data_IF_154912382590
#
_entry.id   IF_154912382590
#
_cell.length_a   1.000
_cell.length_b   1.000
_cell.length_c   1.000
_cell.angle_alpha   90.00
_cell.angle_beta   90.00
_cell.angle_gamma   90.00
#
_symmetry.space_group_name_H-M   'P 1'
#
loop_
_entity.id
_entity.type
_entity.pdbx_description
1 polymer ?
#
# COMPACT_ATOMS: atom_id res chain seq x y z
N UNK A 1 -32.98 -9.60 7.26
CA UNK A 1 -31.44 -10.03 6.98
C UNK A 1 -30.92 -8.43 6.96
N UNK A 2 -29.47 -8.76 7.68
CA UNK A 2 -28.56 -7.96 8.29
C UNK A 2 -28.21 -7.20 6.93
N UNK A 3 -27.99 -6.11 6.23
CA UNK A 3 -27.65 -5.76 5.38
C UNK A 3 -25.96 -5.60 5.57
N UNK A 4 -25.25 -6.47 4.08
CA UNK A 4 -23.89 -6.45 4.54
C UNK A 4 -23.33 -4.88 4.59
N UNK A 5 -22.26 -4.65 5.41
CA UNK A 5 -21.30 -3.39 5.72
C UNK A 5 -21.02 -3.01 4.28
N UNK A 6 -21.26 -1.37 3.73
CA UNK A 6 -20.84 -0.97 2.44
C UNK A 6 -18.77 -1.14 2.79
N UNK A 7 -18.62 -1.39 0.87
CA UNK A 7 -17.27 -1.32 0.67
C UNK A 7 -16.87 -0.12 1.01
N UNK A 8 -17.43 0.96 0.60
CA UNK A 8 -16.75 2.04 1.43
C UNK A 8 -15.95 2.31 2.96
N UNK A 9 -16.47 1.19 3.86
CA UNK A 9 -16.63 1.40 5.40
C UNK A 9 -15.28 -0.10 5.42
N UNK A 10 -14.69 -0.54 4.36
CA UNK A 10 -13.76 -1.63 4.32
C UNK A 10 -12.65 -1.62 5.70
N UNK A 11 -12.45 -0.37 6.28
CA UNK A 11 -11.38 -0.47 7.36
C UNK A 11 -11.86 -1.20 8.25
N UNK A 12 -13.37 -1.23 8.67
CA UNK A 12 -14.07 -1.31 9.59
C UNK A 12 -14.23 -3.07 10.15
N UNK A 13 -13.81 -4.07 8.86
CA UNK A 13 -13.82 -5.26 8.56
C UNK A 13 -12.96 -5.84 7.56
N UNK A 14 -12.63 -5.46 7.27
CA UNK A 14 -11.51 -5.91 6.40
C UNK A 14 -10.46 -6.65 7.58
N UNK A 15 -10.17 -7.97 7.05
CA UNK A 15 -9.37 -8.69 7.64
C UNK A 15 -8.01 -9.15 7.82
N UNK A 16 -7.31 -8.19 6.79
CA UNK A 16 -6.10 -7.99 6.69
C UNK A 16 -5.63 -7.14 5.46
N UNK A 17 -4.62 -6.93 5.69
CA UNK A 17 -3.78 -5.57 4.65
C UNK A 17 -2.21 -6.25 4.18
N UNK A 18 -2.05 -6.82 2.92
CA UNK A 18 -1.34 -7.46 2.27
C UNK A 18 -0.28 -6.01 1.75
N UNK A 19 0.85 -6.19 1.79
CA UNK A 19 1.79 -5.11 1.34
C UNK A 19 3.16 -5.90 0.30
N UNK A 20 3.15 -5.26 -0.47
CA UNK A 20 4.38 -5.29 -1.59
C UNK A 20 5.50 -4.54 -1.31
N UNK A 21 6.92 -5.14 -1.09
CA UNK A 21 7.94 -3.74 -1.18
C UNK A 21 9.31 -4.23 -2.17
N UNK A 22 9.71 -3.29 -2.60
CA UNK A 22 10.65 -3.58 -3.47
C UNK A 22 9.45 -3.45 -5.09
N UNK A 23 8.15 -2.90 -5.13
CA UNK A 23 7.57 -2.59 -6.53
C UNK A 23 7.73 -1.86 -7.40
N UNK A 24 8.43 -1.12 -7.80
CA UNK A 24 8.89 -0.44 -8.47
C UNK A 24 10.14 -0.42 -8.88
N UNK A 25 10.06 -0.01 -10.30
CA UNK A 25 11.60 0.00 -10.97
C UNK A 25 12.51 0.24 -10.62
N UNK A 26 13.19 1.24 -9.75
CA UNK A 26 14.29 1.91 -9.33
C UNK A 26 14.62 1.43 -8.52
N UNK A 27 13.52 0.37 -7.59
CA UNK A 27 14.43 -0.56 -6.52
C UNK A 27 15.24 -1.23 -6.86
N UNK A 28 15.34 -1.70 -8.39
CA UNK A 28 16.07 -2.99 -9.04
C UNK A 28 17.32 -2.42 -9.96
N UNK A 29 18.03 -2.69 -9.92
CA UNK A 29 19.17 -2.35 -11.39
C UNK A 29 18.65 -2.64 -12.80
N UNK A 30 19.21 -1.97 -13.72
CA UNK A 30 18.28 -1.88 -14.77
C UNK A 30 18.78 -3.66 -15.42
N UNK A 31 19.44 -3.97 -15.34
CA UNK A 31 19.51 -5.50 -15.65
C UNK A 31 18.82 -6.63 -15.42
N UNK A 32 18.56 -6.73 -13.89
CA UNK A 32 17.59 -7.21 -13.16
C UNK A 32 16.41 -7.22 -13.92
N UNK A 33 15.85 -6.35 -14.43
CA UNK A 33 14.12 -6.01 -15.25
C UNK A 33 14.20 -5.79 -16.53
N UNK A 34 15.35 -6.66 -16.92
CA UNK A 34 15.45 -6.46 -18.85
C UNK A 34 14.97 -7.72 -19.46
N UNK A 35 14.45 -7.46 -20.70
CA UNK A 35 13.46 -8.61 -21.37
C UNK A 35 14.79 -9.76 -21.57
N UNK A 36 13.96 -11.23 -20.73
CA UNK A 36 14.90 -12.14 -20.77
C UNK A 36 15.92 -12.38 -19.86
N UNK A 37 15.38 -11.56 -18.47
CA UNK A 37 16.29 -11.62 -17.02
C UNK A 37 14.84 -12.78 -16.33
N UNK A 38 15.17 -13.47 -15.40
CA UNK A 38 14.36 -13.60 -14.30
C UNK A 38 13.96 -12.44 -13.62
N UNK A 39 12.63 -12.06 -13.46
CA UNK A 39 11.86 -10.91 -12.66
C UNK A 39 12.41 -11.67 -11.63
N UNK A 40 12.89 -10.83 -10.67
CA UNK A 40 12.68 -10.67 -9.08
C UNK A 40 11.35 -11.56 -8.56
N UNK A 41 10.77 -11.88 -7.26
CA UNK A 41 9.77 -12.64 -7.30
C UNK A 41 9.24 -11.23 -5.84
N UNK A 42 7.81 -11.11 -6.05
CA UNK A 42 7.30 -10.00 -5.06
C UNK A 42 7.70 -10.39 -3.71
N UNK A 43 8.41 -9.15 -2.80
CA UNK A 43 8.48 -9.31 -1.66
C UNK A 43 7.26 -8.73 -0.64
N UNK A 44 6.25 -10.07 -0.50
CA UNK A 44 5.00 -9.42 0.47
C UNK A 44 5.31 -9.35 2.27
N UNK A 45 4.84 -9.03 2.72
CA UNK A 45 4.56 -9.21 4.19
C UNK A 45 3.11 -8.81 4.73
N UNK A 46 2.80 -8.58 5.99
CA UNK A 46 1.54 -8.07 6.08
C UNK A 46 0.96 -7.09 7.48
N UNK A 47 0.08 -6.19 7.29
CA UNK A 47 0.10 -5.75 8.46
C UNK A 47 -1.17 -5.83 9.53
N UNK A 48 -1.21 -5.61 10.35
CA UNK A 48 -2.81 -5.91 11.21
C UNK A 48 -4.03 -4.96 10.94
N UNK A 49 -4.90 -5.00 10.90
CA UNK A 49 -6.06 -3.95 10.33
C UNK A 49 -5.88 -2.68 11.28
N UNK A 50 -5.61 -3.38 13.19
CA UNK A 50 -5.22 -2.33 13.69
C UNK A 50 -4.36 -1.30 13.66
N UNK A 51 -3.70 -1.57 12.24
CA UNK A 51 -2.49 -0.38 11.86
C UNK A 51 -3.28 1.04 11.23
N UNK A 52 -4.58 0.58 11.07
CA UNK A 52 -5.51 1.79 10.00
C UNK A 52 -5.42 2.54 10.91
N UNK A 53 -5.57 4.24 10.30
CA UNK A 53 -5.80 5.30 10.70
C UNK A 53 -6.57 6.03 9.46
N UNK A 54 -7.56 6.80 9.59
CA UNK A 54 -8.19 7.33 8.77
C UNK A 54 -7.59 8.97 8.78
N UNK A 55 -8.66 9.55 7.78
CA UNK A 55 -8.12 11.09 7.71
C UNK A 55 -9.09 12.07 9.05
N UNK A 56 -8.61 12.69 9.88
CA UNK A 56 -9.43 12.44 10.93
C UNK A 56 -9.40 11.90 12.16
N UNK A 57 -8.85 10.67 11.92
CA UNK A 57 -8.67 9.71 13.02
C UNK A 57 -7.69 9.85 14.13
N UNK A 58 -6.90 8.67 14.63
CA UNK A 58 -5.87 8.46 15.49
C UNK A 58 -4.89 9.54 14.63
N UNK A 59 -4.00 10.52 15.36
CA UNK A 59 -2.67 10.79 15.23
C UNK A 59 -1.80 9.47 14.81
N UNK A 60 -0.60 9.60 13.71
CA UNK A 60 0.65 8.88 13.72
C UNK A 60 1.03 9.19 14.94
N UNK A 61 1.36 7.36 15.48
CA UNK A 61 1.68 7.61 16.90
C UNK A 61 3.62 6.89 16.26
N UNK A 62 4.41 7.75 16.77
CA UNK A 62 5.84 7.92 16.56
C UNK A 62 6.60 7.32 18.04
N UNK A 63 6.67 6.33 18.37
CA UNK A 63 7.51 5.34 19.26
C UNK A 63 8.68 5.86 19.81
N UNK A 64 8.80 6.29 20.97
CA UNK A 64 10.08 6.66 21.33
C UNK A 64 11.36 5.72 21.01
N UNK A 65 12.46 6.41 20.47
CA UNK A 65 13.65 5.62 19.65
C UNK A 65 13.09 5.10 18.50
N UNK A 66 12.26 5.03 18.04
CA UNK A 66 12.00 4.73 16.36
C UNK A 66 12.30 6.07 15.58
N UNK A 67 12.81 5.54 14.34
CA UNK A 67 12.94 6.54 13.40
C UNK A 67 11.87 6.11 12.27
N UNK A 68 10.83 6.73 12.15
CA UNK A 68 9.60 5.99 11.59
C UNK A 68 9.90 7.35 10.15
N UNK A 69 9.32 6.20 8.74
CA UNK A 69 9.77 7.01 7.37
C UNK A 69 8.05 6.49 6.76
N UNK A 70 7.86 7.35 5.68
CA UNK A 70 6.53 7.43 5.22
C UNK A 70 6.98 6.67 3.97
N UNK A 71 5.70 6.18 3.80
CA UNK A 71 6.23 5.47 2.06
C UNK A 71 4.64 5.47 1.41
N UNK A 72 4.66 6.56 0.17
CA UNK A 72 3.32 6.28 -0.22
C UNK A 72 2.80 5.64 -1.40
N UNK A 73 1.91 4.89 -1.06
CA UNK A 73 1.57 3.64 -1.78
C UNK A 73 -0.42 3.99 -2.43
N UNK A 74 -0.49 3.13 -3.55
CA UNK A 74 -1.51 2.69 -4.31
C UNK A 74 -2.21 1.92 -3.08
N UNK A 75 -3.35 1.74 -2.66
CA UNK A 75 -3.76 0.73 -2.02
C UNK A 75 -5.10 0.24 -2.82
N UNK A 76 -5.26 -1.24 -3.24
CA UNK A 76 -6.45 -2.35 -4.08
C UNK A 76 -7.28 -2.10 -2.29
N UNK A 77 -9.00 -1.73 -2.73
CA UNK A 77 -9.39 -2.39 -1.63
C UNK A 77 -9.97 -3.69 -2.59
N UNK A 78 -10.47 -4.96 -1.73
CA UNK A 78 -10.83 -6.01 -2.66
C UNK A 78 -12.17 -6.17 -2.39
N UNK A 79 -13.10 -6.71 -3.72
CA UNK A 79 -14.62 -6.89 -3.59
C UNK A 79 -15.16 -7.77 -3.32
N UNK A 80 -14.59 -9.12 -3.15
CA UNK A 80 -15.23 -10.52 -3.29
C UNK A 80 -13.82 -11.62 -2.92
N UNK A 81 -14.18 -12.31 -2.79
CA UNK A 81 -13.68 -13.32 -1.91
C UNK A 81 -13.11 -14.61 -3.48
N UNK A 82 -11.66 -14.60 -3.18
CA UNK A 82 -10.85 -14.81 -4.66
C UNK A 82 -9.27 -15.82 -4.11
N UNK A 83 -9.08 -16.72 -4.33
CA UNK A 83 -7.84 -17.76 -4.06
C UNK A 83 -7.41 -18.47 -5.70
N UNK A 84 -6.47 -18.27 -5.60
CA UNK A 84 -5.56 -18.70 -6.84
C UNK A 84 -5.78 -18.14 -8.48
N UNK A 85 -6.17 -16.57 -7.86
CA UNK A 85 -6.61 -15.88 -9.24
C UNK A 85 -5.61 -16.13 -10.37
N UNK A 86 -6.24 -16.31 -11.70
CA UNK A 86 -5.28 -16.18 -12.97
C UNK A 86 -5.07 -14.48 -13.17
N UNK A 87 -4.42 -13.77 -13.83
CA UNK A 87 -3.82 -12.79 -13.67
C UNK A 87 -4.91 -12.03 -14.75
N UNK A 88 -5.56 -13.02 -15.51
CA UNK A 88 -6.64 -12.39 -16.86
C UNK A 88 -8.10 -11.90 -16.00
N UNK A 89 -8.55 -12.55 -14.86
CA UNK A 89 -9.36 -12.21 -13.67
C UNK A 89 -9.29 -11.37 -12.50
N UNK A 90 -7.70 -10.95 -12.26
CA UNK A 90 -7.67 -10.73 -10.97
C UNK A 90 -8.35 -9.35 -10.58
N UNK A 91 -7.67 -8.04 -11.89
CA UNK A 91 -8.86 -6.63 -11.61
C UNK A 91 -10.28 -6.45 -11.33
N UNK A 92 -10.69 -8.22 -11.49
CA UNK A 92 -12.20 -8.46 -11.37
C UNK A 92 -12.78 -8.19 -10.28
N UNK A 93 -11.92 -8.34 -9.37
CA UNK A 93 -12.03 -8.70 -7.91
C UNK A 93 -11.56 -7.41 -6.91
N UNK A 94 -11.17 -6.36 -7.64
CA UNK A 94 -11.01 -4.71 -7.21
C UNK A 94 -12.27 -4.44 -6.95
N UNK A 95 -12.92 -3.80 -6.05
CA UNK A 95 -14.10 -3.37 -5.78
C UNK A 95 -13.77 -1.68 -5.94
N UNK A 96 -12.36 -1.30 -5.52
CA UNK A 96 -11.94 0.09 -5.55
C UNK A 96 -10.22 0.69 -4.94
N UNK A 97 -10.25 1.58 -4.39
CA UNK A 97 -8.55 1.88 -3.80
C UNK A 97 -8.57 2.74 -3.00
N UNK A 98 -7.62 3.29 -2.21
CA UNK A 98 -7.34 4.49 -1.55
C UNK A 98 -6.15 4.70 -1.63
N UNK A 99 -5.85 5.85 -1.33
CA UNK A 99 -4.39 6.46 -0.62
C UNK A 99 -3.87 5.75 0.28
N UNK A 100 -2.68 4.78 0.59
CA UNK A 100 -2.27 5.11 2.19
C UNK A 100 -0.76 5.44 2.06
N UNK A 101 -0.52 5.44 3.39
CA UNK A 101 0.89 5.19 3.69
C UNK A 101 1.35 3.78 4.39
N UNK A 102 2.70 3.36 3.81
CA UNK A 102 3.36 1.92 4.29
C UNK A 102 4.40 2.48 5.79
N UNK A 103 3.72 3.13 6.53
CA UNK A 103 4.77 3.70 7.82
C UNK A 103 5.46 2.60 8.11
N UNK A 104 7.05 2.63 8.42
CA UNK A 104 8.00 2.00 8.36
C UNK A 104 9.05 2.43 9.60
N UNK A 105 8.99 1.60 10.98
CA UNK A 105 10.27 2.24 12.11
C UNK A 105 11.38 1.56 11.35
N UNK A 106 12.17 2.40 10.70
CA UNK A 106 13.53 1.95 9.53
C UNK A 106 14.49 1.47 10.68
N UNK A 107 14.63 2.20 11.46
CA UNK A 107 15.51 1.74 12.62
C UNK A 107 15.06 0.10 12.76
N UNK A 108 14.42 -0.21 13.48
CA UNK A 108 13.54 -1.51 13.60
C UNK A 108 13.79 -2.54 12.66
N UNK A 109 13.05 -2.09 11.06
CA UNK A 109 13.33 -2.91 10.05
C UNK A 109 14.87 -2.82 9.75
N UNK A 110 16.29 -2.18 10.34
CA UNK A 110 16.99 -2.85 10.22
C UNK A 110 17.39 -3.43 10.63
N UNK A 111 16.83 -3.79 12.11
CA UNK A 111 17.96 -4.52 12.79
C UNK A 111 16.88 -5.85 12.98
N UNK A 112 16.14 -5.65 12.37
CA UNK A 112 15.12 -6.94 11.77
C UNK A 112 15.69 -7.94 10.71
N UNK A 113 15.91 -7.47 9.54
CA UNK A 113 16.73 -7.63 8.36
C UNK A 113 18.37 -7.95 8.88
N UNK A 114 19.26 -7.44 9.83
CA UNK A 114 20.32 -7.99 10.07
C UNK A 114 20.12 -9.26 11.05
N UNK A 115 18.87 -9.68 11.95
CA UNK A 115 19.07 -10.83 12.51
C UNK A 115 18.21 -11.79 11.22
N UNK A 116 17.49 -11.46 10.53
CA UNK A 116 16.77 -12.43 9.17
C UNK A 116 15.48 -12.64 10.40
N UNK A 117 14.90 -11.91 10.93
CA UNK A 117 13.53 -12.19 11.45
C UNK A 117 12.32 -11.54 10.78
N UNK A 118 11.03 -11.62 10.84
CA UNK A 118 9.75 -11.12 10.53
C UNK A 118 9.96 -9.69 10.80
N UNK A 119 9.16 -8.67 9.76
CA UNK A 119 9.32 -7.23 9.77
C UNK A 119 8.24 -6.67 10.35
N UNK A 120 7.37 -7.54 11.61
CA UNK A 120 6.04 -7.71 12.07
C UNK A 120 6.17 -6.18 13.07
N UNK A 121 7.61 -5.80 13.48
CA UNK A 121 7.38 -4.98 14.48
C UNK A 121 7.56 -3.84 14.14
N UNK A 122 8.30 -3.27 12.71
CA UNK A 122 8.48 -2.63 11.74
C UNK A 122 7.38 -1.93 11.46
N UNK A 123 6.80 -3.08 10.45
CA UNK A 123 5.40 -2.56 10.20
C UNK A 123 4.13 -2.95 10.64
N UNK A 124 3.65 -3.07 11.60
CA UNK A 124 2.58 -3.61 12.55
C UNK A 124 2.34 -2.77 13.50
N UNK A 125 2.77 -1.72 14.13
CA UNK A 125 2.52 -0.96 14.56
C UNK A 125 1.34 -0.15 14.62
N UNK A 126 0.70 0.13 15.82
CA UNK A 126 -0.85 0.79 15.37
C UNK A 126 -0.33 2.28 14.50
N UNK A 127 -1.43 2.93 14.10
CA UNK A 127 -1.50 3.70 13.48
C UNK A 127 -0.68 3.75 12.41
N UNK A 128 -0.26 2.88 11.96
CA UNK A 128 1.08 2.69 10.80
C UNK A 128 0.43 2.31 9.20
N UNK A 129 -0.76 2.43 9.16
CA UNK A 129 -1.31 2.63 7.97
C UNK A 129 -2.36 3.62 7.72
N UNK A 130 -2.09 4.92 7.48
CA UNK A 130 -2.65 5.80 7.73
C UNK A 130 -3.31 5.57 5.96
N UNK A 131 -4.55 5.82 5.65
CA UNK A 131 -5.37 5.33 4.60
C UNK A 131 -6.20 6.34 4.62
N UNK A 132 -6.53 6.75 3.12
CA UNK A 132 -7.87 7.77 2.80
C UNK A 132 -9.26 7.10 2.87
N UNK A 133 -10.06 7.75 2.42
CA UNK A 133 -11.18 7.21 1.91
C UNK A 133 -11.54 6.12 0.94
N UNK A 134 -12.49 5.83 0.45
CA UNK A 134 -12.62 5.02 -0.07
C UNK A 134 -12.45 5.53 -1.35
N UNK A 135 -12.19 5.13 -2.33
CA UNK A 135 -11.80 5.81 -4.30
C UNK A 135 -12.52 4.82 -5.36
N UNK A 136 -13.54 5.23 -5.45
CA UNK A 136 -14.11 4.08 -6.17
C UNK A 136 -13.73 3.98 -8.08
N UNK A 137 -13.80 2.35 -8.49
CA UNK A 137 -12.96 2.51 -9.89
C UNK A 137 -13.33 3.77 -11.15
N UNK A 138 -14.27 4.22 -11.03
CA UNK A 138 -14.75 5.18 -11.59
C UNK A 138 -14.35 6.35 -11.47
N UNK A 139 -14.07 6.96 -10.08
CA UNK A 139 -13.44 8.11 -9.58
C UNK A 139 -11.74 7.75 -10.12
N UNK A 140 -11.06 7.01 -9.90
CA UNK A 140 -9.81 6.74 -10.00
C UNK A 140 -9.65 6.54 -11.72
N UNK A 141 -10.24 6.05 -12.66
CA UNK A 141 -9.99 5.97 -13.72
C UNK A 141 -8.86 5.01 -14.01
N UNK A 142 -7.97 5.08 -14.73
CA UNK A 142 -6.91 4.01 -15.17
C UNK A 142 -6.08 3.73 -13.97
N UNK A 143 -5.68 2.94 -12.80
CA UNK A 143 -5.30 2.56 -11.98
C UNK A 143 -3.61 2.43 -12.22
N UNK A 144 -2.99 2.32 -13.57
CA UNK A 144 -1.80 2.44 -14.20
C UNK A 144 -1.22 3.17 -14.54
N UNK A 145 -1.90 4.77 -14.84
CA UNK A 145 -1.51 5.90 -14.95
C UNK A 145 -2.30 7.28 -13.39
N UNK A 146 -1.47 6.94 -12.32
CA UNK A 146 -1.87 7.31 -11.67
C UNK A 146 -0.57 7.81 -10.79
N UNK A 147 -0.78 9.41 -10.58
CA UNK A 147 0.68 10.33 -10.01
C UNK A 147 -0.04 9.74 -8.04
N UNK A 148 0.97 9.51 -7.25
CA UNK A 148 1.17 9.26 -6.31
C UNK A 148 1.52 10.43 -5.57
N UNK A 149 1.22 11.21 -4.50
CA UNK A 149 1.65 12.30 -4.11
C UNK A 149 1.40 12.51 -2.64
N UNK A 150 3.03 12.99 -1.70
CA UNK A 150 2.58 12.99 -0.31
C UNK A 150 3.51 14.27 -0.23
N UNK A 151 2.64 15.23 0.13
CA UNK A 151 3.17 16.53 1.31
C UNK A 151 3.13 16.57 2.81
N UNK A 152 4.77 16.81 3.45
CA UNK A 152 4.34 16.98 4.47
C UNK A 152 4.97 18.32 4.79
N UNK A 153 4.06 18.86 5.68
CA UNK A 153 3.94 20.17 5.98
C UNK A 153 3.92 21.75 4.90
N UNK A 154 3.51 20.99 4.09
CA UNK A 154 3.33 21.94 2.35
C UNK A 154 4.84 22.17 1.74
N UNK A 155 5.79 20.81 1.92
CA UNK A 155 6.50 20.14 1.43
C UNK A 155 6.59 18.61 0.13
N UNK A 156 6.79 18.51 -1.19
CA UNK A 156 6.34 17.91 -1.30
C UNK A 156 7.54 16.84 -1.37
N UNK A 157 7.04 15.51 -0.49
CA UNK A 157 7.98 14.81 0.04
C UNK A 157 7.81 13.46 -0.27
N UNK A 158 7.52 12.94 -1.48
CA UNK A 158 7.48 11.98 -2.74
C UNK A 158 6.13 12.35 -3.26
N UNK A 159 6.54 11.89 -4.62
CA UNK A 159 5.86 11.87 -6.05
C UNK A 159 6.65 10.98 -6.92
N UNK A 160 5.36 10.06 -7.36
CA UNK A 160 5.37 8.75 -7.75
C UNK A 160 4.31 8.80 -9.07
N UNK A 161 4.60 7.55 -10.05
CA UNK A 161 3.43 7.46 -11.15
C UNK A 161 3.66 5.40 -11.06
N UNK A 162 2.16 5.32 -10.92
CA UNK A 162 2.00 3.64 -10.78
C UNK A 162 2.39 3.39 -12.43
N UNK A 163 2.58 3.66 -13.38
CA UNK A 163 3.40 2.70 -14.80
C UNK A 163 4.80 2.66 -14.34
N UNK A 164 5.39 3.07 -13.19
CA UNK A 164 6.91 2.36 -13.02
C UNK A 164 6.52 1.47 -11.92
N UNK A 165 5.33 0.79 -11.70
CA UNK A 165 5.09 -0.47 -10.80
C UNK A 165 5.86 -1.26 -11.66
N UNK A 166 6.47 -2.04 -11.21
CA UNK A 166 7.41 -3.37 -11.59
C UNK A 166 6.75 -4.50 -12.14
N UNK A 167 5.46 -4.70 -10.97
CA UNK A 167 4.43 -5.51 -11.14
C UNK A 167 3.23 -4.67 -11.36
N UNK A 168 2.91 -5.27 -12.38
CA UNK A 168 1.04 -5.22 -12.70
C UNK A 168 0.12 -5.26 -11.22
N UNK A 169 -0.73 -4.30 -11.31
CA UNK A 169 -1.95 -4.54 -10.04
C UNK A 169 -2.40 -5.97 -10.21
N UNK A 170 -2.54 -6.21 -11.54
CA UNK A 170 -3.55 -8.08 -11.90
C UNK A 170 -2.31 -9.13 -11.17
N UNK A 171 -0.81 -8.99 -11.45
CA UNK A 171 0.04 -10.02 -11.00
C UNK A 171 0.14 -10.19 -9.36
N UNK A 172 0.16 -8.35 -8.84
CA UNK A 172 0.23 -8.54 -7.39
C UNK A 172 -1.09 -9.23 -6.55
N UNK A 173 -2.35 -9.20 -7.42
CA UNK A 173 -3.53 -9.92 -6.57
C UNK A 173 -3.49 -11.16 -7.34
N UNK A 174 -3.01 -11.61 -7.91
CA UNK A 174 -2.62 -12.86 -8.66
C UNK A 174 -1.51 -13.62 -7.20
N UNK A 175 -0.51 -12.87 -7.29
CA UNK A 175 0.17 -13.62 -6.64
C UNK A 175 0.10 -13.30 -4.62
N UNK A 176 -0.48 -12.74 -4.30
CA UNK A 176 -1.24 -12.48 -3.31
C UNK A 176 -2.66 -13.13 -2.94
N UNK A 177 -3.74 -13.86 -4.09
CA UNK A 177 -3.74 -14.62 -4.39
C UNK A 177 -3.43 -16.27 -4.04
N UNK A 178 -2.31 -16.61 -4.36
CA UNK A 178 -1.73 -17.55 -4.53
C UNK A 178 -0.99 -17.63 -3.19
N UNK A 179 -1.00 -17.17 -2.25
CA UNK A 179 -0.60 -17.37 -0.80
C UNK A 179 -1.55 -17.98 0.13
N UNK A 180 -2.63 -16.88 0.14
CA UNK A 180 -3.41 -16.88 0.99
C UNK A 180 -4.66 -16.39 0.15
N UNK A 181 -6.10 -17.02 0.67
CA UNK A 181 -7.20 -16.48 -0.07
C UNK A 181 -7.48 -14.99 0.33
N UNK A 182 -8.53 -13.65 -0.79
CA UNK A 182 -8.29 -12.67 -0.18
C UNK A 182 -9.80 -12.52 -0.26
N UNK A 183 -10.52 -11.28 0.79
CA UNK A 183 -11.55 -11.70 0.87
C UNK A 183 -11.80 -10.07 1.08
N UNK A 184 -13.85 -9.66 0.73
CA UNK A 184 -13.93 -8.36 0.53
C UNK A 184 -13.60 -7.62 1.50
N UNK A 185 -13.23 -6.77 1.57
CA UNK A 185 -12.62 -5.80 2.01
C UNK A 185 -11.05 -5.76 2.34
N UNK A 186 -10.77 -6.71 2.30
CA UNK A 186 -9.47 -6.93 2.23
C UNK A 186 -8.26 -5.49 1.71
N UNK A 187 -6.99 -5.19 2.16
CA UNK A 187 -6.04 -4.15 0.92
C UNK A 187 -5.06 -4.53 0.81
N UNK A 188 -4.98 -4.41 -0.59
CA UNK A 188 -3.25 -4.45 -0.81
C UNK A 188 -2.75 -3.28 -1.54
N UNK A 189 -1.59 -3.02 -0.37
CA UNK A 189 -0.53 -1.96 -0.80
C UNK A 189 0.69 -2.45 -1.72
N UNK A 190 0.65 -0.92 -2.97
CA UNK A 190 1.44 -1.78 -4.38
C UNK A 190 2.44 -1.72 -4.21
N UNK A 191 3.02 -0.89 -2.87
CA UNK A 191 4.32 -0.59 -3.22
C UNK A 191 4.47 1.19 -3.01
N UNK A 192 5.79 1.70 -2.30
CA UNK A 192 6.50 2.91 -2.85
C UNK A 192 7.46 3.41 -3.87
N UNK A 193 7.13 4.88 -4.29
CA UNK A 193 7.40 5.09 -5.61
C UNK A 193 9.30 5.38 -4.53
N UNK A 194 10.26 6.46 -5.29
CA UNK A 194 11.28 7.17 -4.62
C UNK A 194 11.00 7.86 -3.69
N UNK A 195 12.35 8.62 -2.70
CA UNK A 195 11.58 9.63 -1.65
C UNK A 195 11.49 9.22 -0.37
N UNK A 196 11.47 7.58 -0.14
CA UNK A 196 11.23 7.67 1.06
C UNK A 196 11.97 8.37 2.27
N UNK A 197 11.17 8.78 3.17
CA UNK A 197 12.19 9.74 4.20
C UNK A 197 11.82 9.74 5.54
N UNK A 198 12.15 10.06 6.36
CA UNK A 198 12.08 10.31 7.61
C UNK A 198 10.71 10.99 8.30
N UNK A 199 9.80 10.80 9.33
CA UNK A 199 8.55 11.66 9.58
C UNK A 199 8.93 12.41 11.39
N UNK A 200 8.88 13.20 11.16
CA UNK A 200 8.71 13.87 12.85
C UNK A 200 7.09 13.96 13.28
N UNK A 201 6.31 13.03 14.01
CA UNK A 201 5.51 13.22 14.39
C UNK A 201 4.14 14.07 13.60
N UNK A 202 3.27 13.59 12.57
CA UNK A 202 2.20 13.68 11.52
C UNK A 202 1.20 14.28 12.20
N UNK A 203 0.83 16.04 12.49
CA UNK A 203 -0.64 16.48 13.02
C UNK A 203 -1.52 16.41 11.97
N UNK A 204 -1.15 16.44 10.59
CA UNK A 204 -2.52 16.32 9.57
C UNK A 204 -1.74 16.15 8.51
N UNK A 205 -2.44 14.47 7.89
CA UNK A 205 -2.23 14.88 5.79
C UNK A 205 -3.45 15.56 5.54
N UNK A 206 -3.32 15.73 3.66
CA UNK A 206 -4.24 16.12 3.72
C UNK A 206 -4.59 15.72 2.00
N UNK A 207 -5.44 14.96 1.50
CA UNK A 207 -5.16 14.85 0.39
C UNK A 207 -5.90 15.98 -0.92
N UNK A 208 -4.61 16.72 -1.67
CA UNK A 208 -4.78 17.00 -2.74
C UNK A 208 -5.39 16.50 -3.63
N UNK A 209 -6.87 16.78 -4.51
CA UNK A 209 -7.42 16.63 -5.24
C UNK A 209 -6.28 16.73 -6.59
N UNK A 210 -5.89 15.64 -7.51
CA UNK A 210 -5.11 15.72 -8.67
C UNK A 210 -6.18 15.16 -9.69
N UNK A 211 -6.95 16.58 -9.38
CA UNK A 211 -8.25 16.30 -11.28
C UNK A 211 -7.56 17.37 -11.62
N UNK A 212 -6.41 17.22 -12.22
CA UNK A 212 -5.90 18.56 -13.29
C UNK A 212 -5.42 17.36 -14.34
N UNK A 213 -6.89 16.78 -15.22
CA UNK A 213 -6.90 17.33 -16.46
C UNK A 213 -6.75 18.24 -16.95
N UNK A 214 -4.88 18.31 -17.88
CA UNK A 214 -4.57 18.80 -19.04
C UNK A 214 -3.98 17.80 -19.60
#
# INVERSE_FOLDING_TARGET
MLTAVPIERFTSFGRKIIAFGLSYKHNWPAEAITVGSKKPEPLLFIKPPSTYTLQGGRPLEVPSGCEVHHEVELAIVIGKEGRDLPISSAESYIAGYALALDMTAKNVQAAERERRIPWTISKGLDTFTPISDFISCEALGDPHDVYLELDINGKEAQRGHTSNLLYPIAELISYASSIMSLERGDVILTGSPPNVGPVKALKRWSRKEVIDKH
#
